data_IF_733293317632
#
_entry.id   IF_733293317632
#
_cell.length_a   1.000
_cell.length_b   1.000
_cell.length_c   1.000
_cell.angle_alpha   90.00
_cell.angle_beta   90.00
_cell.angle_gamma   90.00
#
_symmetry.space_group_name_H-M   'P 1'
#
loop_
_entity.id
_entity.type
_entity.pdbx_description
1 polymer ?
#
# COMPACT_ATOMS: atom_id res chain seq x y z
N UNK A 1 -21.29 -1.46 -16.23
CA UNK A 1 -21.65 -2.05 -17.34
C UNK A 1 -21.83 -3.74 -17.30
N UNK A 2 -22.83 -4.35 -16.97
CA UNK A 2 -22.28 -6.08 -17.16
C UNK A 2 -21.95 -6.10 -18.76
N UNK A 3 -20.50 -6.67 -18.78
CA UNK A 3 -19.82 -7.63 -19.91
C UNK A 3 -20.72 -8.43 -20.17
N UNK A 4 -22.02 -8.15 -21.15
CA UNK A 4 -22.96 -9.20 -21.75
C UNK A 4 -22.41 -10.57 -22.39
N UNK A 5 -22.80 -10.95 -21.31
CA UNK A 5 -22.33 -13.05 -21.97
C UNK A 5 -20.96 -13.19 -21.35
N UNK A 6 -20.30 -12.77 -20.16
CA UNK A 6 -18.79 -12.89 -19.98
C UNK A 6 -19.26 -13.61 -18.64
N UNK A 7 -19.09 -14.84 -18.38
CA UNK A 7 -18.88 -15.61 -16.83
C UNK A 7 -17.46 -15.59 -16.45
N UNK A 8 -17.72 -15.07 -15.00
CA UNK A 8 -16.30 -15.20 -14.24
C UNK A 8 -16.96 -16.17 -13.31
N UNK A 9 -15.49 -17.55 -13.26
CA UNK A 9 -15.80 -17.99 -12.16
C UNK A 9 -14.21 -18.60 -11.87
N UNK A 10 -14.01 -18.95 -10.52
CA UNK A 10 -12.68 -19.75 -9.96
C UNK A 10 -12.50 -21.21 -11.20
N UNK A 11 -11.32 -21.18 -11.43
CA UNK A 11 -10.87 -22.81 -12.98
C UNK A 11 -11.11 -24.14 -11.74
N UNK A 12 -11.54 -24.79 -12.31
CA UNK A 12 -11.85 -26.41 -11.68
C UNK A 12 -11.74 -27.38 -12.19
N UNK A 13 -11.51 -27.10 -13.77
CA UNK A 13 -10.74 -28.42 -14.42
C UNK A 13 -9.21 -27.96 -14.75
N UNK A 14 -9.14 -29.53 -14.86
CA UNK A 14 -7.34 -29.42 -15.60
C UNK A 14 -6.99 -28.42 -16.96
N UNK A 15 -8.50 -28.51 -17.83
CA UNK A 15 -8.52 -27.87 -19.03
C UNK A 15 -8.37 -26.46 -18.60
N UNK A 16 -9.14 -25.81 -17.85
CA UNK A 16 -9.32 -24.06 -17.42
C UNK A 16 -7.89 -23.44 -17.14
N UNK A 17 -7.49 -24.84 -16.45
CA UNK A 17 -5.88 -24.05 -16.02
C UNK A 17 -4.51 -23.92 -16.87
N UNK A 18 -5.02 -25.22 -18.17
CA UNK A 18 -4.17 -24.82 -19.34
C UNK A 18 -4.52 -24.01 -20.44
N UNK A 19 -6.19 -23.47 -20.32
CA UNK A 19 -6.08 -21.83 -20.80
C UNK A 19 -5.51 -21.03 -20.16
N UNK A 20 -5.65 -20.93 -19.00
CA UNK A 20 -5.05 -19.81 -18.07
C UNK A 20 -3.31 -19.93 -18.74
N UNK A 21 -2.85 -20.83 -18.24
CA UNK A 21 -1.01 -21.05 -19.05
C UNK A 21 -1.25 -20.54 -20.83
N UNK A 22 -2.24 -20.79 -21.50
CA UNK A 22 -2.41 -20.00 -23.11
C UNK A 22 -2.60 -18.50 -22.91
N UNK A 23 -3.58 -18.29 -21.77
CA UNK A 23 -3.60 -16.84 -21.59
C UNK A 23 -2.86 -15.87 -21.49
N UNK A 24 -1.75 -16.52 -20.49
CA UNK A 24 -0.55 -15.90 -19.85
C UNK A 24 0.26 -15.59 -21.46
N UNK A 25 0.24 -16.34 -22.27
CA UNK A 25 1.33 -16.09 -23.28
C UNK A 25 1.14 -15.35 -24.18
N UNK A 26 -0.95 -15.54 -24.60
CA UNK A 26 -1.22 -14.36 -25.34
C UNK A 26 -1.33 -12.72 -24.71
N UNK A 27 -1.46 -13.12 -23.72
CA UNK A 27 -2.18 -11.83 -22.49
C UNK A 27 -0.51 -10.46 -22.81
N UNK A 28 0.84 -11.48 -22.22
CA UNK A 28 2.13 -10.73 -22.27
C UNK A 28 3.11 -10.68 -23.54
N UNK A 29 2.80 -11.78 -24.25
CA UNK A 29 3.63 -11.90 -25.23
C UNK A 29 5.02 -12.96 -25.27
N UNK A 30 4.76 -13.36 -23.56
CA UNK A 30 5.47 -14.50 -23.54
C UNK A 30 6.47 -15.82 -24.40
N UNK A 31 7.11 -15.81 -24.63
CA UNK A 31 7.97 -16.87 -25.73
C UNK A 31 8.28 -17.79 -24.63
N UNK A 32 9.32 -17.44 -23.88
CA UNK A 32 9.85 -18.32 -22.43
C UNK A 32 9.29 -19.06 -21.69
N UNK A 33 8.55 -20.06 -21.63
CA UNK A 33 8.19 -20.82 -20.51
C UNK A 33 7.93 -20.53 -19.20
N UNK A 34 9.49 -20.30 -19.29
CA UNK A 34 9.76 -20.14 -17.84
C UNK A 34 9.03 -19.19 -17.11
N UNK A 35 8.94 -17.85 -17.95
CA UNK A 35 7.86 -17.31 -17.60
C UNK A 35 6.14 -17.13 -17.18
N UNK A 36 5.91 -18.17 -17.77
CA UNK A 36 4.32 -18.80 -17.72
C UNK A 36 4.45 -20.02 -15.96
N UNK A 37 3.42 -18.94 -15.18
CA UNK A 37 3.24 -19.74 -13.94
C UNK A 37 2.93 -21.10 -14.50
N UNK A 38 2.93 -22.33 -14.17
CA UNK A 38 2.90 -23.31 -14.51
C UNK A 38 1.22 -23.69 -14.12
N UNK A 39 0.52 -24.67 -14.51
CA UNK A 39 -0.65 -25.26 -14.04
C UNK A 39 -0.82 -26.06 -12.54
N UNK A 40 0.37 -26.36 -12.18
CA UNK A 40 0.49 -26.93 -11.06
C UNK A 40 0.78 -26.18 -9.98
N UNK A 41 1.31 -24.97 -10.09
CA UNK A 41 1.26 -24.02 -9.64
C UNK A 41 0.13 -23.08 -8.86
N UNK A 42 -0.24 -22.86 -10.04
CA UNK A 42 -1.77 -22.19 -10.09
C UNK A 42 -2.91 -23.08 -9.09
N UNK A 43 -2.66 -24.52 -9.64
CA UNK A 43 -3.92 -25.12 -8.73
C UNK A 43 -3.33 -25.48 -7.45
N UNK A 44 -2.00 -25.93 -7.08
CA UNK A 44 -1.42 -26.25 -5.74
C UNK A 44 -1.98 -24.67 -5.32
N UNK A 45 -1.71 -23.33 -5.41
CA UNK A 45 -2.08 -22.12 -4.58
C UNK A 45 -3.73 -22.36 -4.72
N UNK A 46 -4.42 -22.65 -5.55
CA UNK A 46 -6.08 -22.27 -5.35
C UNK A 46 -6.39 -23.40 -4.39
N UNK A 47 -5.91 -24.62 -4.31
CA UNK A 47 -6.30 -25.01 -3.38
C UNK A 47 -6.14 -25.08 -1.77
N UNK A 48 -4.81 -23.83 -1.56
CA UNK A 48 -4.19 -23.28 0.00
C UNK A 48 -4.62 -22.08 0.15
N UNK A 49 -6.00 -21.34 -0.44
CA UNK A 49 -6.35 -20.56 -0.13
C UNK A 49 -6.19 -19.30 -0.71
N UNK A 50 -5.76 -19.40 -2.04
CA UNK A 50 -4.98 -18.71 -3.22
C UNK A 50 -6.68 -19.05 -4.23
N UNK A 51 -6.32 -18.17 -5.09
CA UNK A 51 -7.41 -17.67 -6.39
C UNK A 51 -7.13 -18.02 -7.90
N UNK A 52 -7.47 -18.63 -8.85
CA UNK A 52 -7.36 -18.13 -9.37
C UNK A 52 -8.42 -18.05 -10.33
N UNK A 53 -9.04 -17.15 -11.05
CA UNK A 53 -10.62 -16.73 -12.08
C UNK A 53 -9.82 -16.99 -13.33
N UNK A 54 -11.07 -17.64 -14.03
CA UNK A 54 -11.32 -17.49 -15.64
C UNK A 54 -12.49 -16.56 -15.82
N UNK A 55 -12.27 -15.38 -16.72
CA UNK A 55 -13.66 -14.56 -17.18
C UNK A 55 -13.39 -15.46 -18.79
N UNK A 56 -14.92 -15.90 -19.20
CA UNK A 56 -15.20 -17.04 -20.05
C UNK A 56 -16.42 -16.37 -20.89
N UNK A 57 -16.33 -16.08 -22.59
CA UNK A 57 -17.11 -16.02 -23.38
C UNK A 57 -17.53 -17.69 -23.76
N UNK A 58 -18.67 -17.98 -23.35
CA UNK A 58 -19.01 -19.34 -23.61
C UNK A 58 -17.84 -20.51 -22.58
N UNK A 59 -17.01 -21.15 -23.71
CA UNK A 59 -16.50 -22.15 -23.45
C UNK A 59 -15.04 -21.60 -23.06
N UNK A 60 -14.68 -20.59 -24.00
CA UNK A 60 -13.37 -19.86 -24.31
C UNK A 60 -12.65 -18.21 -23.10
N UNK A 61 -12.02 -18.96 -22.46
CA UNK A 61 -11.22 -17.79 -21.38
C UNK A 61 -11.37 -16.80 -22.42
N UNK A 62 -11.38 -15.45 -21.82
CA UNK A 62 -11.00 -14.08 -22.25
C UNK A 62 -10.01 -13.21 -21.82
N UNK A 63 -9.98 -14.00 -20.35
CA UNK A 63 -9.14 -13.46 -19.21
C UNK A 63 -9.16 -14.36 -18.26
N UNK A 64 -8.26 -13.64 -16.90
CA UNK A 64 -7.71 -14.41 -16.03
C UNK A 64 -7.55 -13.68 -15.09
N UNK A 65 -6.98 -14.38 -13.46
CA UNK A 65 -6.48 -13.46 -12.46
C UNK A 65 -5.81 -14.72 -11.72
N UNK A 66 -4.82 -14.31 -10.85
CA UNK A 66 -4.44 -15.37 -9.70
C UNK A 66 -3.64 -14.90 -8.73
N UNK A 67 -3.64 -14.89 -7.38
CA UNK A 67 -3.43 -14.56 -6.51
C UNK A 67 -3.55 -15.93 -5.48
N UNK A 68 -3.12 -15.10 -4.35
CA UNK A 68 -2.73 -16.18 -2.97
C UNK A 68 -2.64 -15.64 -1.50
N UNK A 69 -2.59 -16.47 -0.54
CA UNK A 69 -2.84 -15.40 0.74
C UNK A 69 -1.29 -15.49 0.90
N UNK A 70 -1.08 -13.83 1.74
CA UNK A 70 0.55 -13.94 2.20
C UNK A 70 0.49 -12.80 3.00
N UNK A 71 1.23 -12.37 3.74
CA UNK A 71 1.62 -11.86 4.81
C UNK A 71 2.67 -10.10 4.47
N UNK A 72 1.81 -9.07 5.56
CA UNK A 72 2.86 -8.01 5.13
C UNK A 72 3.92 -8.07 5.96
N UNK A 73 5.13 -7.70 5.83
CA UNK A 73 6.08 -7.49 6.49
C UNK A 73 5.76 -7.01 8.01
N UNK A 74 5.02 -6.70 8.54
CA UNK A 74 4.83 -6.47 9.77
C UNK A 74 3.87 -7.63 10.30
N UNK A 75 3.40 -8.74 9.20
CA UNK A 75 2.55 -10.10 9.68
C UNK A 75 1.51 -10.11 9.72
N UNK A 76 0.70 -8.85 9.35
CA UNK A 76 -0.89 -8.67 8.64
C UNK A 76 -0.89 -9.80 7.73
N UNK A 77 -2.16 -10.78 7.71
CA UNK A 77 -2.53 -11.18 6.80
C UNK A 77 -2.87 -10.44 5.43
N UNK A 78 -3.09 -11.29 3.76
CA UNK A 78 -3.14 -9.83 3.09
C UNK A 78 -3.68 -11.26 1.66
N UNK A 79 -4.41 -10.49 0.90
CA UNK A 79 -4.15 -11.44 -0.49
C UNK A 79 -3.29 -10.89 -1.51
N UNK A 80 -2.35 -11.88 -1.66
CA UNK A 80 -1.52 -11.10 -2.67
C UNK A 80 -2.18 -11.22 -4.66
N UNK A 81 -2.88 -10.44 -4.83
CA UNK A 81 -3.07 -10.57 -6.39
C UNK A 81 -1.50 -10.75 -7.33
N UNK A 82 -1.32 -11.53 -7.91
CA UNK A 82 -0.10 -11.79 -8.14
C UNK A 82 -0.28 -11.36 -10.12
N UNK A 83 -1.20 -11.88 -11.15
CA UNK A 83 -1.71 -11.58 -12.18
C UNK A 83 -2.84 -11.35 -12.15
N UNK A 84 -3.16 -10.68 -13.54
CA UNK A 84 -4.15 -10.34 -13.79
C UNK A 84 -4.00 -9.78 -15.61
N UNK A 85 -4.79 -10.30 -16.51
CA UNK A 85 -4.57 -9.83 -17.70
C UNK A 85 -6.18 -10.57 -17.96
N UNK A 86 -6.48 -9.51 -19.70
CA UNK A 86 -7.25 -9.72 -20.78
C UNK A 86 -6.74 -9.81 -21.73
N UNK A 87 -7.25 -10.82 -22.76
CA UNK A 87 -6.97 -10.98 -23.99
C UNK A 87 -6.87 -9.73 -24.85
N UNK A 88 -6.29 -9.55 -25.63
CA UNK A 88 -6.09 -8.26 -26.44
C UNK A 88 -7.11 -7.58 -26.83
N UNK A 89 -8.02 -8.47 -27.40
CA UNK A 89 -9.30 -8.00 -28.02
C UNK A 89 -10.14 -8.28 -27.52
N UNK A 90 -10.36 -8.51 -26.56
CA UNK A 90 -11.72 -8.56 -25.55
C UNK A 90 -11.47 -7.29 -24.68
N UNK A 91 -10.08 -6.21 -24.55
CA UNK A 91 -9.65 -5.67 -23.20
C UNK A 91 -10.61 -4.10 -23.69
N UNK A 92 -10.79 -3.06 -22.54
CA UNK A 92 -12.16 -2.28 -22.60
C UNK A 92 -13.81 -2.69 -22.60
N UNK A 93 -14.03 -3.82 -22.30
CA UNK A 93 -15.36 -4.21 -22.00
C UNK A 93 -15.55 -4.04 -20.14
N UNK A 94 -14.91 -3.94 -19.43
CA UNK A 94 -14.98 -4.07 -18.13
C UNK A 94 -14.52 -4.91 -17.72
N UNK A 95 -14.09 -5.97 -18.41
CA UNK A 95 -13.62 -7.61 -17.51
C UNK A 95 -13.02 -7.71 -17.02
N UNK A 96 -11.44 -6.48 -16.51
CA UNK A 96 -10.61 -6.75 -15.39
C UNK A 96 -11.37 -6.14 -14.07
N UNK A 97 -12.33 -4.95 -14.40
CA UNK A 97 -12.81 -4.58 -13.35
C UNK A 97 -14.08 -5.71 -12.90
N UNK A 98 -14.53 -6.53 -13.60
CA UNK A 98 -15.33 -7.53 -12.67
C UNK A 98 -14.64 -8.82 -12.56
N UNK A 99 -13.18 -9.22 -12.94
CA UNK A 99 -12.30 -10.07 -12.10
C UNK A 99 -11.84 -9.51 -10.72
N UNK A 100 -11.41 -8.96 -11.03
CA UNK A 100 -11.06 -7.80 -9.48
C UNK A 100 -12.36 -7.57 -8.29
N UNK A 101 -13.69 -7.65 -9.21
CA UNK A 101 -14.68 -7.67 -7.99
C UNK A 101 -14.62 -8.83 -7.23
N UNK A 102 -14.93 -10.15 -8.31
CA UNK A 102 -15.13 -11.51 -7.85
C UNK A 102 -13.65 -11.64 -6.84
N UNK A 103 -12.25 -11.25 -7.21
CA UNK A 103 -11.37 -11.37 -6.17
C UNK A 103 -11.52 -10.50 -5.03
N UNK A 104 -12.04 -9.46 -4.92
CA UNK A 104 -12.74 -8.81 -3.76
C UNK A 104 -13.70 -9.34 -2.73
N UNK A 105 -14.17 -10.44 -3.39
CA UNK A 105 -15.82 -10.82 -2.80
C UNK A 105 -14.86 -12.22 -1.89
N UNK A 106 -14.46 -12.73 -2.69
CA UNK A 106 -13.83 -13.96 -2.21
C UNK A 106 -12.17 -13.67 -1.18
N UNK A 107 -11.74 -12.59 -1.41
CA UNK A 107 -10.78 -12.00 0.04
C UNK A 107 -11.79 -11.48 0.78
N UNK A 108 -13.19 -11.06 1.07
CA UNK A 108 -13.81 -10.71 1.91
C UNK A 108 -14.18 -11.95 3.14
N UNK A 109 -14.53 -12.76 2.00
CA UNK A 109 -15.12 -14.46 2.54
C UNK A 109 -14.01 -15.08 3.12
N UNK A 110 -12.52 -14.92 2.69
CA UNK A 110 -11.54 -15.28 3.60
C UNK A 110 -11.54 -14.70 5.07
N UNK A 111 -12.29 -13.32 5.28
CA UNK A 111 -11.83 -12.77 6.58
C UNK A 111 -10.86 -11.59 6.28
N UNK A 112 -9.93 -11.59 5.12
CA UNK A 112 -8.75 -10.49 4.65
C UNK A 112 -9.79 -9.06 4.91
N UNK A 113 -9.13 -8.35 5.14
CA UNK A 113 -9.28 -7.00 4.63
C UNK A 113 -8.13 -5.77 3.56
N UNK A 114 -7.42 -6.50 3.03
CA UNK A 114 -5.92 -5.81 2.37
C UNK A 114 -6.02 -6.78 1.26
N UNK A 115 -5.91 -6.43 0.07
CA UNK A 115 -5.27 -6.57 -1.09
C UNK A 115 -3.76 -6.04 -1.62
N UNK A 116 -3.25 -6.39 -2.16
CA UNK A 116 -1.78 -5.99 -2.90
C UNK A 116 -1.65 -6.59 -3.84
N UNK A 117 -0.69 -5.70 -5.17
CA UNK A 117 -0.01 -6.28 -6.23
C UNK A 117 0.58 -4.79 -6.38
N UNK A 118 1.39 -5.24 -7.08
CA UNK A 118 2.63 -4.67 -8.22
C UNK A 118 2.21 -3.78 -9.92
N UNK A 119 2.22 -2.45 -10.20
CA UNK A 119 2.07 -2.67 -11.62
C UNK A 119 2.58 -1.24 -11.82
N UNK A 120 3.57 -1.13 -13.19
CA UNK A 120 4.22 -0.19 -13.87
C UNK A 120 3.34 1.40 -13.73
N UNK A 121 3.92 1.94 -13.26
CA UNK A 121 3.62 3.10 -12.24
C UNK A 121 3.24 4.55 -13.72
N UNK A 122 3.93 3.96 -15.18
CA UNK A 122 3.76 4.34 -16.37
C UNK A 122 2.53 3.85 -17.04
N UNK A 123 1.83 3.09 -16.70
CA UNK A 123 0.88 2.41 -17.71
C UNK A 123 -0.52 3.31 -16.66
N UNK A 124 -0.76 3.96 -18.19
CA UNK A 124 -2.22 4.81 -17.77
C UNK A 124 -3.37 3.98 -17.31
N UNK A 125 -3.62 3.16 -18.33
CA UNK A 125 -5.15 2.18 -18.37
C UNK A 125 -5.13 1.21 -17.10
N UNK A 126 -3.89 0.58 -16.24
CA UNK A 126 -4.26 0.19 -15.16
C UNK A 126 -3.53 1.06 -13.89
N UNK A 127 -3.59 2.36 -14.21
CA UNK A 127 -3.50 3.56 -13.25
C UNK A 127 -4.96 3.53 -13.04
N UNK A 128 -5.64 3.77 -14.23
CA UNK A 128 -7.26 4.01 -13.83
C UNK A 128 -8.10 2.86 -14.07
N UNK A 129 -7.47 1.80 -13.76
CA UNK A 129 -8.40 0.21 -13.30
C UNK A 129 -7.94 0.33 -11.53
N UNK A 130 -6.77 0.73 -11.43
CA UNK A 130 -6.10 0.45 -9.98
C UNK A 130 -6.72 1.53 -9.05
N UNK A 131 -6.40 2.61 -8.97
CA UNK A 131 -6.64 3.74 -8.27
C UNK A 131 -8.31 4.10 -8.43
N UNK A 132 -8.49 4.15 -9.24
CA UNK A 132 -9.58 5.28 -9.65
C UNK A 132 -11.05 4.55 -9.75
N UNK A 133 -11.07 3.24 -10.39
CA UNK A 133 -11.87 2.56 -10.30
C UNK A 133 -12.04 1.26 -9.38
N UNK A 134 -11.36 1.04 -8.92
CA UNK A 134 -10.94 -0.06 -7.43
C UNK A 134 -10.32 0.72 -6.32
N UNK A 135 -10.39 2.28 -6.22
CA UNK A 135 -10.29 2.92 -5.12
C UNK A 135 -9.06 2.54 -4.26
N UNK A 136 -7.95 1.73 -4.98
CA UNK A 136 -6.62 1.53 -4.29
C UNK A 136 -5.84 2.89 -4.07
N UNK A 137 -4.94 2.81 -3.30
CA UNK A 137 -4.04 3.71 -2.93
C UNK A 137 -2.75 3.57 -2.95
N UNK A 138 -1.55 3.89 -3.21
CA UNK A 138 -0.38 3.79 -3.04
C UNK A 138 0.49 5.06 -2.83
N UNK A 139 1.97 4.46 -2.10
CA UNK A 139 2.77 5.20 -1.18
C UNK A 139 3.92 4.55 -1.53
N UNK A 140 3.80 3.30 -2.11
CA UNK A 140 5.38 2.66 -2.48
C UNK A 140 5.77 2.15 -3.38
N UNK A 141 6.91 3.10 -3.85
CA UNK A 141 7.61 3.03 -4.96
C UNK A 141 8.95 1.44 -4.89
N UNK A 142 8.85 0.91 -5.53
CA UNK A 142 9.65 -0.13 -5.61
C UNK A 142 10.50 -0.07 -7.20
N UNK A 143 11.75 0.21 -6.90
CA UNK A 143 13.19 0.27 -7.98
C UNK A 143 13.19 -0.95 -8.74
N UNK A 144 13.10 -0.99 -9.64
CA UNK A 144 13.45 -2.45 -10.45
C UNK A 144 12.80 -3.91 -10.22
N UNK A 145 11.90 -4.38 -9.26
CA UNK A 145 10.97 -5.04 -8.97
C UNK A 145 11.74 -6.62 -9.24
N UNK A 146 11.42 -6.81 -10.43
CA UNK A 146 11.78 -8.05 -11.28
C UNK A 146 13.13 -7.85 -11.89
N UNK A 147 13.60 -7.50 -12.19
CA UNK A 147 15.18 -7.20 -12.82
C UNK A 147 14.72 -6.80 -14.57
N UNK A 148 15.94 -7.92 -15.06
CA UNK A 148 15.52 -7.83 -16.53
C UNK A 148 14.49 -8.99 -17.08
N UNK A 149 13.55 -8.27 -17.94
CA UNK A 149 12.66 -8.98 -18.56
C UNK A 149 12.04 -8.75 -19.85
N UNK A 150 11.96 -9.88 -20.38
CA UNK A 150 11.91 -10.19 -22.33
C UNK A 150 10.55 -9.91 -22.58
N UNK A 151 9.69 -9.95 -21.89
CA UNK A 151 8.31 -9.59 -22.41
C UNK A 151 7.94 -7.96 -22.87
N UNK A 152 7.12 -8.38 -23.99
CA UNK A 152 6.34 -7.07 -24.68
C UNK A 152 6.33 -5.59 -23.69
N UNK A 153 5.89 -5.62 -22.67
CA UNK A 153 5.25 -4.59 -21.53
C UNK A 153 6.79 -4.30 -21.04
N UNK A 154 7.51 -4.95 -20.51
CA UNK A 154 8.37 -4.56 -19.87
C UNK A 154 9.99 -4.23 -20.53
N UNK A 155 10.12 -5.14 -21.36
CA UNK A 155 11.67 -5.14 -22.50
C UNK A 155 12.43 -3.63 -22.30
N UNK A 156 13.73 -3.91 -22.00
CA UNK A 156 14.61 -2.93 -22.15
C UNK A 156 14.55 -1.82 -21.15
N UNK A 157 13.44 -1.45 -20.16
CA UNK A 157 13.48 -0.42 -19.17
C UNK A 157 13.71 -1.07 -17.63
N UNK A 158 14.33 -0.60 -16.27
CA UNK A 158 13.64 -0.77 -15.18
C UNK A 158 12.31 -1.46 -14.84
N UNK A 159 12.20 -2.57 -14.06
CA UNK A 159 11.06 -2.65 -14.12
C UNK A 159 10.75 -1.95 -12.65
N UNK A 160 10.10 -1.31 -12.90
CA UNK A 160 9.65 -0.25 -11.22
C UNK A 160 8.56 -0.32 -11.00
N UNK A 161 8.24 -0.66 -10.03
CA UNK A 161 6.64 -0.65 -9.43
C UNK A 161 6.23 -0.06 -8.53
N UNK A 162 4.99 0.36 -8.58
CA UNK A 162 4.05 0.68 -7.56
C UNK A 162 3.28 -0.23 -6.85
N UNK A 163 3.63 -0.58 -5.51
CA UNK A 163 3.08 -1.53 -4.44
C UNK A 163 1.82 -0.60 -4.23
N UNK A 164 0.61 -0.86 -4.76
CA UNK A 164 -0.58 -0.80 -4.07
C UNK A 164 -1.55 -1.60 -3.15
N UNK A 165 -1.82 -0.54 -1.93
CA UNK A 165 -2.96 -1.34 -1.17
C UNK A 165 -3.97 -1.27 -1.47
N UNK A 166 -5.17 -2.13 -1.92
CA UNK A 166 -6.55 -2.25 -1.61
C UNK A 166 -6.73 -2.49 -0.38
N UNK A 167 -7.35 -1.52 0.52
CA UNK A 167 -8.33 -2.25 1.74
C UNK A 167 -9.66 -1.98 1.38
N UNK A 168 -10.02 -3.47 1.05
CA UNK A 168 -11.66 -3.92 0.66
C UNK A 168 -12.31 -3.70 1.58
N UNK A 169 -12.44 -3.40 2.54
CA UNK A 169 -13.45 -3.34 3.24
C UNK A 169 -13.47 -1.51 3.84
N UNK A 170 -12.96 -0.71 3.02
CA UNK A 170 -12.70 1.06 3.55
C UNK A 170 -14.01 0.96 2.67
N UNK A 171 -14.49 2.39 3.56
CA UNK A 171 -15.34 3.29 3.00
C UNK A 171 -15.53 3.54 1.53
N UNK A 172 -13.89 4.09 1.41
CA UNK A 172 -13.51 4.44 -0.46
C UNK A 172 -13.80 3.31 -1.09
N UNK A 173 -13.55 2.20 -0.54
CA UNK A 173 -13.49 0.75 -1.69
C UNK A 173 -15.32 0.66 -1.45
N UNK A 174 -15.64 0.39 -0.53
CA UNK A 174 -17.21 0.45 -1.02
C UNK A 174 -17.84 1.38 -1.48
N UNK A 175 -17.55 2.46 -1.60
CA UNK A 175 -18.73 3.79 -2.56
C UNK A 175 -18.25 3.50 -3.77
N UNK A 176 -17.03 2.72 -4.24
CA UNK A 176 -16.85 2.37 -5.65
C UNK A 176 -17.63 1.57 -6.37
N UNK A 177 -17.86 0.55 -5.04
CA UNK A 177 -18.77 -0.23 -5.65
C UNK A 177 -20.02 -0.37 -5.64
N UNK A 178 -20.56 1.13 -5.02
CA UNK A 178 -21.70 1.23 -4.52
C UNK A 178 -22.95 0.96 -6.01
N UNK A 179 -24.46 0.78 -5.79
CA UNK A 179 -25.22 1.71 -7.23
C UNK A 179 -25.18 2.73 -7.10
N UNK A 180 -24.53 3.82 -5.96
CA UNK A 180 -24.50 5.18 -6.50
C UNK A 180 -23.28 5.27 -7.07
N UNK A 181 -22.17 4.29 -7.42
CA UNK A 181 -21.28 5.17 -7.83
C UNK A 181 -20.76 5.96 -8.58
N UNK A 182 -21.97 6.23 -9.83
CA UNK A 182 -21.78 7.11 -11.23
C UNK A 182 -21.89 8.47 -10.88
N UNK A 183 -21.14 8.96 -10.16
CA UNK A 183 -20.91 10.22 -10.05
C UNK A 183 -19.81 10.15 -10.90
N UNK A 184 -19.81 10.69 -11.81
CA UNK A 184 -18.40 11.26 -12.71
C UNK A 184 -17.30 11.30 -11.80
N UNK A 185 -16.36 11.54 -12.39
CA UNK A 185 -14.91 11.47 -11.72
C UNK A 185 -14.90 12.81 -12.05
N UNK A 186 -14.14 13.72 -11.12
CA UNK A 186 -13.64 15.12 -11.36
C UNK A 186 -13.25 15.57 -12.39
N UNK A 187 -13.22 17.05 -13.26
CA UNK A 187 -12.24 17.14 -14.17
C UNK A 187 -10.98 17.79 -13.81
N UNK A 188 -10.14 17.88 -14.24
CA UNK A 188 -8.52 18.44 -14.32
C UNK A 188 -9.13 19.79 -13.43
N UNK A 189 -9.93 20.53 -14.35
CA UNK A 189 -10.44 21.67 -13.79
C UNK A 189 -11.19 22.20 -12.52
N UNK A 190 -11.56 20.94 -12.25
CA UNK A 190 -12.37 20.77 -10.57
C UNK A 190 -11.57 21.03 -10.00
N UNK A 191 -10.24 19.87 -10.27
CA UNK A 191 -9.29 19.65 -8.92
C UNK A 191 -8.43 20.48 -8.79
N UNK A 192 -8.13 21.18 -9.91
CA UNK A 192 -7.37 22.95 -9.78
C UNK A 192 -8.11 23.78 -9.21
N UNK A 193 -9.63 23.78 -9.20
CA UNK A 193 -10.33 25.00 -8.52
C UNK A 193 -9.88 24.23 -7.20
N UNK A 194 -9.83 23.42 -6.72
CA UNK A 194 -9.79 23.15 -5.27
C UNK A 194 -8.21 23.07 -4.40
N UNK A 195 -7.52 24.08 -5.65
CA UNK A 195 -6.29 24.30 -4.94
C UNK A 195 -4.79 23.28 -4.84
N UNK A 196 -5.64 22.43 -5.96
CA UNK A 196 -4.14 21.40 -6.47
C UNK A 196 -3.11 22.16 -7.23
N UNK A 197 -2.29 21.41 -6.89
CA UNK A 197 -1.18 22.15 -8.16
C UNK A 197 -0.74 20.94 -9.48
N UNK A 198 0.24 20.86 -10.38
CA UNK A 198 0.22 20.27 -11.03
C UNK A 198 1.79 20.30 -10.88
N UNK A 199 3.03 19.60 -10.66
CA UNK A 199 4.07 19.73 -10.31
C UNK A 199 5.25 19.30 -11.33
N UNK A 200 4.75 18.60 -12.53
CA UNK A 200 5.60 18.62 -13.72
C UNK A 200 5.30 19.18 -14.41
N UNK A 201 5.54 19.75 -15.56
CA UNK A 201 5.35 20.41 -16.74
C UNK A 201 6.02 19.18 -17.70
N UNK A 202 4.78 19.13 -19.02
CA UNK A 202 4.69 18.59 -19.83
C UNK A 202 4.15 19.11 -21.49
N UNK A 203 5.03 18.91 -22.39
CA UNK A 203 4.92 19.85 -23.31
C UNK A 203 4.85 18.22 -24.65
N UNK A 204 4.90 18.99 -25.69
CA UNK A 204 4.96 17.86 -26.80
C UNK A 204 6.39 18.34 -27.37
N UNK A 205 7.33 17.02 -27.61
CA UNK A 205 8.29 17.62 -28.66
C UNK A 205 7.70 17.40 -30.45
N UNK A 206 8.84 17.77 -31.05
CA UNK A 206 9.10 18.22 -32.76
C UNK A 206 7.85 16.74 -33.05
N UNK A 207 8.25 15.40 -32.59
CA UNK A 207 7.61 14.54 -32.85
C UNK A 207 6.00 14.59 -32.60
N UNK A 208 5.82 15.52 -31.55
CA UNK A 208 4.05 14.71 -31.52
C UNK A 208 4.09 13.84 -30.02
N UNK A 209 5.39 13.43 -28.98
CA UNK A 209 5.67 12.64 -27.98
C UNK A 209 5.56 13.43 -27.38
N UNK A 210 4.74 13.45 -25.64
CA UNK A 210 4.90 14.12 -24.51
C UNK A 210 5.91 13.88 -23.84
N UNK A 211 6.70 14.83 -23.74
CA UNK A 211 8.18 15.16 -22.95
C UNK A 211 7.82 16.05 -21.93
N UNK A 212 8.61 15.60 -20.72
CA UNK A 212 8.82 16.75 -19.50
C UNK A 212 9.89 17.87 -19.38
N UNK A 213 9.81 18.48 -19.31
CA UNK A 213 10.22 19.90 -19.52
C UNK A 213 11.42 20.17 -18.24
N UNK A 214 10.57 20.40 -16.51
CA UNK A 214 10.69 20.43 -15.47
C UNK A 214 9.95 19.74 -14.42
N UNK A 215 10.64 19.68 -13.45
CA UNK A 215 9.14 19.52 -12.90
C UNK A 215 9.52 20.46 -11.13
N UNK A 216 9.16 20.93 -10.70
CA UNK A 216 9.29 21.60 -9.17
C UNK A 216 8.65 21.26 -7.99
N UNK A 217 9.39 20.78 -6.87
CA UNK A 217 8.64 20.17 -5.82
C UNK A 217 7.98 21.80 -4.39
N UNK A 218 6.79 21.10 -5.20
CA UNK A 218 5.87 21.73 -4.42
C UNK A 218 4.54 20.81 -2.96
N UNK A 219 4.17 21.59 -2.05
CA UNK A 219 3.67 20.97 -1.27
C UNK A 219 2.68 21.18 -0.57
N UNK A 220 1.32 21.40 -1.51
CA UNK A 220 0.17 21.78 -1.31
C UNK A 220 -0.35 20.33 -0.44
N UNK A 221 -1.48 20.72 0.24
CA UNK A 221 -2.69 19.56 0.35
C UNK A 221 -2.55 18.44 -0.72
N UNK A 222 -3.10 18.97 -2.05
CA UNK A 222 -3.32 17.94 -3.28
C UNK A 222 -1.92 18.89 -4.14
N UNK A 223 -1.48 17.63 -4.65
CA UNK A 223 -0.37 17.76 -6.13
C UNK A 223 -1.19 17.01 -6.96
N UNK A 224 -0.85 16.96 -8.20
CA UNK A 224 -1.02 16.13 -9.52
C UNK A 224 0.25 16.33 -10.29
N UNK A 225 0.44 14.72 -11.04
CA UNK A 225 1.68 14.07 -11.37
C UNK A 225 1.05 13.91 -13.02
N UNK A 226 1.34 14.32 -13.91
CA UNK A 226 1.43 14.11 -15.10
C UNK A 226 2.13 13.41 -15.93
N UNK A 227 1.45 11.72 -16.72
CA UNK A 227 2.22 10.87 -16.93
C UNK A 227 1.45 10.61 -18.57
N UNK A 228 2.35 9.93 -19.43
CA UNK A 228 2.02 9.80 -20.71
C UNK A 228 0.55 8.87 -20.85
N UNK A 229 -0.56 9.87 -21.64
CA UNK A 229 -1.85 8.74 -22.01
C UNK A 229 -1.31 6.92 -22.32
N UNK A 230 -0.23 6.91 -22.92
CA UNK A 230 0.49 6.25 -23.72
C UNK A 230 2.09 5.71 -23.55
N UNK A 231 2.71 5.31 -22.54
CA UNK A 231 3.85 5.04 -22.52
C UNK A 231 4.37 3.84 -23.20
N UNK A 232 3.53 2.75 -23.66
CA UNK A 232 4.33 1.95 -24.72
C UNK A 232 4.47 2.42 -26.26
N UNK A 233 3.18 3.43 -26.76
CA UNK A 233 4.08 4.12 -28.19
C UNK A 233 5.29 5.57 -27.51
N UNK A 234 5.51 5.58 -26.78
CA UNK A 234 6.66 6.89 -26.41
C UNK A 234 8.05 5.49 -26.65
N UNK A 235 7.50 4.22 -25.78
CA UNK A 235 9.00 3.36 -25.83
C UNK A 235 9.24 2.71 -26.99
N UNK A 236 7.85 2.51 -27.90
CA UNK A 236 8.26 2.01 -29.18
C UNK A 236 9.29 3.09 -30.03
N UNK A 237 8.53 4.18 -29.98
CA UNK A 237 9.40 5.51 -31.17
C UNK A 237 10.28 6.31 -30.84
N UNK A 238 10.54 6.19 -29.36
CA UNK A 238 12.01 6.96 -28.98
C UNK A 238 12.11 6.18 -27.50
N UNK A 239 13.24 5.12 -27.09
CA UNK A 239 13.42 4.46 -26.18
C UNK A 239 14.32 5.48 -24.69
N UNK A 240 15.28 6.58 -25.30
CA UNK A 240 15.50 7.11 -24.49
C UNK A 240 14.60 8.11 -23.76
N UNK A 241 13.40 8.90 -24.36
CA UNK A 241 13.00 9.49 -23.95
C UNK A 241 11.78 8.64 -23.04
N UNK A 242 11.71 7.29 -22.89
CA UNK A 242 10.77 6.50 -22.33
C UNK A 242 11.55 6.32 -20.93
N UNK A 243 12.79 6.33 -21.33
CA UNK A 243 13.65 5.74 -19.97
C UNK A 243 13.60 7.14 -19.43
N UNK A 244 13.98 8.42 -19.76
CA UNK A 244 13.84 9.86 -19.05
C UNK A 244 12.31 10.09 -18.37
N UNK A 245 11.40 9.42 -18.85
CA UNK A 245 10.39 9.43 -18.33
C UNK A 245 10.25 8.39 -16.81
N UNK A 246 10.75 7.04 -16.68
CA UNK A 246 11.30 6.59 -15.83
C UNK A 246 12.00 7.23 -14.62
N UNK A 247 12.87 7.65 -15.32
CA UNK A 247 14.10 8.29 -14.31
C UNK A 247 13.09 9.35 -13.45
N UNK A 248 12.43 10.09 -14.40
CA UNK A 248 11.82 11.50 -13.71
C UNK A 248 10.66 10.52 -12.90
N UNK A 249 10.20 9.77 -13.06
CA UNK A 249 8.49 9.65 -12.42
C UNK A 249 9.04 8.92 -10.95
N UNK A 250 10.27 8.43 -10.93
CA UNK A 250 10.65 7.43 -10.21
C UNK A 250 11.22 8.38 -9.26
N UNK A 251 12.39 9.89 -9.13
CA UNK A 251 12.25 10.58 -8.67
C UNK A 251 11.27 11.38 -8.28
N UNK A 252 10.15 11.73 -8.73
CA UNK A 252 9.17 12.54 -8.09
C UNK A 252 7.97 11.84 -7.39
N UNK A 253 8.28 10.70 -7.39
CA UNK A 253 6.62 9.63 -6.99
C UNK A 253 7.79 9.56 -5.44
N UNK A 254 9.11 8.79 -5.53
CA UNK A 254 9.46 8.77 -4.33
C UNK A 254 9.82 9.73 -3.34
N UNK A 255 10.21 10.88 -4.12
CA UNK A 255 10.04 12.11 -3.39
C UNK A 255 9.07 12.31 -2.65
N UNK A 256 7.83 12.66 -3.10
CA UNK A 256 6.47 12.57 -2.49
C UNK A 256 6.12 11.58 -1.90
N UNK A 257 6.77 10.68 -1.65
CA UNK A 257 5.93 9.31 -0.90
C UNK A 257 6.68 9.84 0.24
N UNK A 258 8.09 9.80 0.45
CA UNK A 258 8.92 9.81 1.46
C UNK A 258 8.47 11.62 2.55
N UNK A 259 8.20 12.26 1.57
CA UNK A 259 6.93 13.74 1.76
C UNK A 259 5.79 13.17 2.51
N UNK A 260 5.06 12.06 2.56
CA UNK A 260 3.91 11.82 2.92
C UNK A 260 2.61 11.32 2.06
N UNK A 261 3.21 11.87 0.89
CA UNK A 261 1.84 11.80 -0.19
C UNK A 261 1.71 10.66 -0.54
N UNK A 262 0.12 10.22 -0.98
CA UNK A 262 -0.24 8.87 -1.32
C UNK A 262 -0.83 9.42 -2.49
N UNK A 263 -0.88 8.61 -3.63
CA UNK A 263 -1.93 8.44 -4.97
C UNK A 263 -2.98 7.62 -4.22
N UNK A 264 -3.78 8.88 -4.37
CA UNK A 264 -5.46 8.32 -4.29
C UNK A 264 -6.25 8.66 -5.51
N UNK A 265 -6.08 9.06 -6.76
CA UNK A 265 -6.99 9.15 -7.45
C UNK A 265 -5.72 9.35 -8.93
N UNK A 266 -6.81 8.72 -10.13
CA UNK A 266 -6.17 9.10 -10.90
C UNK A 266 -7.72 9.71 -12.30
N UNK A 267 -6.86 10.89 -12.72
CA UNK A 267 -7.45 11.41 -13.93
C UNK A 267 -7.34 10.97 -15.39
N UNK A 268 -7.80 10.98 -16.13
CA UNK A 268 -8.04 10.66 -17.93
C UNK A 268 -8.51 11.15 -18.43
N UNK A 269 -8.83 12.31 -19.00
CA UNK A 269 -9.80 13.33 -19.79
C UNK A 269 -8.71 13.81 -21.24
N UNK A 270 -9.78 13.26 -21.91
CA UNK A 270 -9.19 14.72 -23.50
C UNK A 270 -9.34 15.75 -23.64
N UNK A 271 -8.27 16.56 -23.72
CA UNK A 271 -8.23 18.13 -23.83
C UNK A 271 -7.43 18.15 -25.26
N UNK A 272 -8.20 19.47 -25.95
CA UNK A 272 -7.36 20.14 -27.30
C UNK A 272 -6.84 18.71 -28.06
N UNK A 273 -7.86 17.34 -28.20
CA UNK A 273 -7.69 16.68 -29.23
C UNK A 273 -6.54 15.49 -28.48
N UNK A 274 -5.93 15.80 -27.38
CA UNK A 274 -5.27 14.98 -26.79
C UNK A 274 -5.62 14.21 -25.73
N UNK A 275 -5.48 12.93 -25.03
CA UNK A 275 -5.62 12.34 -23.82
C UNK A 275 -4.49 12.80 -23.23
N UNK A 276 -4.82 13.13 -21.72
CA UNK A 276 -3.71 13.49 -20.50
C UNK A 276 -4.14 12.45 -19.73
N UNK A 277 -3.11 12.31 -18.40
CA UNK A 277 -3.51 11.25 -17.50
C UNK A 277 -2.78 11.44 -16.51
N UNK A 278 -2.98 11.49 -15.07
CA UNK A 278 -2.76 12.52 -13.96
C UNK A 278 -3.00 11.33 -12.58
N UNK A 279 -1.51 10.93 -12.00
CA UNK A 279 -2.11 10.78 -10.47
C UNK A 279 -2.48 12.08 -9.90
N UNK A 280 -3.32 11.98 -8.93
CA UNK A 280 -3.69 12.79 -7.75
C UNK A 280 -3.03 12.71 -6.76
N UNK A 281 -2.58 13.09 -5.93
CA UNK A 281 -1.52 12.86 -4.80
C UNK A 281 -2.14 13.67 -3.69
N UNK A 282 -3.00 13.01 -2.38
CA UNK A 282 -2.63 14.31 -1.03
C UNK A 282 -1.55 13.64 -0.43
N UNK A 283 -1.47 14.93 0.20
CA UNK A 283 -0.67 15.19 1.30
C UNK A 283 -1.54 14.91 2.41
N UNK A 284 -1.24 13.05 2.61
CA UNK A 284 -1.87 12.07 3.72
C UNK A 284 -0.72 12.38 4.56
N UNK A 285 -0.15 13.58 5.34
CA UNK A 285 0.70 13.75 5.89
C UNK A 285 1.11 12.77 6.32
N UNK A 286 2.15 12.37 6.28
CA UNK A 286 1.60 10.43 6.81
C UNK A 286 1.25 10.56 7.86
N UNK A 287 0.09 9.37 7.80
CA UNK A 287 0.12 8.80 8.84
C UNK A 287 0.87 7.34 8.80
N UNK A 288 2.25 7.46 8.23
CA UNK A 288 3.15 6.94 8.84
C UNK A 288 3.05 8.14 10.54
N UNK A 289 2.57 7.31 11.15
CA UNK A 289 3.13 8.05 12.64
C UNK A 289 4.42 8.97 12.74
N UNK A 290 4.51 10.22 11.55
CA UNK A 290 5.52 10.49 11.53
C UNK A 290 5.28 12.38 10.45
N UNK A 291 4.40 12.48 10.92
CA UNK A 291 4.05 14.72 10.76
C UNK A 291 5.50 14.55 11.57
N UNK A 292 6.12 15.33 11.10
CA UNK A 292 7.44 16.06 12.15
C UNK A 292 6.12 16.95 13.27
N UNK A 293 6.55 15.81 14.71
CA UNK A 293 5.61 16.72 15.57
C UNK A 293 5.90 18.04 15.06
N UNK A 294 4.87 18.28 15.45
CA UNK A 294 5.00 20.10 15.94
C UNK A 294 5.89 19.98 17.04
N UNK A 295 6.73 20.86 17.25
CA UNK A 295 7.73 21.26 18.42
C UNK A 295 7.13 21.13 19.63
N UNK A 296 6.81 19.89 20.49
CA UNK A 296 5.99 19.45 21.86
C UNK A 296 6.30 21.17 22.72
N UNK A 297 5.48 21.39 22.87
CA UNK A 297 5.00 22.23 23.94
C UNK A 297 5.92 21.84 25.63
N UNK A 298 6.88 22.96 26.22
CA UNK A 298 7.52 22.94 27.17
C UNK A 298 6.77 21.84 28.21
N UNK A 299 5.27 22.07 28.16
CA UNK A 299 4.37 21.53 28.83
C UNK A 299 4.44 20.18 28.54
N UNK A 300 3.51 19.49 27.25
CA UNK A 300 3.53 18.44 26.93
C UNK A 300 5.20 17.51 26.84
N UNK A 301 6.05 18.09 26.79
CA UNK A 301 7.41 17.20 27.34
C UNK A 301 7.74 17.49 28.15
N UNK A 302 7.42 17.84 29.19
CA UNK A 302 7.71 17.48 30.91
C UNK A 302 6.65 16.51 31.02
N UNK A 303 5.37 16.43 30.31
CA UNK A 303 4.36 15.60 30.98
C UNK A 303 5.05 14.03 29.81
N UNK A 304 5.35 14.07 28.87
CA UNK A 304 5.79 13.04 28.36
C UNK A 304 7.06 12.51 29.39
N UNK A 305 7.77 13.17 29.51
CA UNK A 305 9.25 13.16 30.22
C UNK A 305 8.84 12.04 31.79
N UNK A 306 7.57 12.68 32.22
CA UNK A 306 7.38 11.94 33.54
C UNK A 306 6.53 10.67 33.54
N UNK A 307 5.79 10.33 32.12
CA UNK A 307 5.73 9.34 31.93
C UNK A 307 6.96 8.51 31.64
N UNK A 308 7.88 8.75 30.87
CA UNK A 308 8.89 7.97 30.41
C UNK A 308 9.72 7.61 31.83
N UNK A 309 9.87 8.05 32.84
CA UNK A 309 10.31 8.11 33.33
C UNK A 309 9.73 6.65 34.39
N UNK A 310 8.48 6.99 34.79
CA UNK A 310 7.69 6.34 35.27
C UNK A 310 8.30 4.74 34.47
N UNK A 311 8.06 4.76 33.19
CA UNK A 311 7.72 3.70 32.38
C UNK A 311 9.28 2.82 32.66
N UNK A 312 10.36 3.65 32.55
CA UNK A 312 12.18 3.03 32.68
C UNK A 312 11.98 2.64 34.27
N UNK A 313 11.57 3.61 34.95
CA UNK A 313 11.62 2.96 37.02
C UNK A 313 10.68 1.09 36.50
N UNK A 314 9.89 0.85 35.69
CA UNK A 314 9.05 -0.03 35.97
C UNK A 314 7.84 0.07 36.60
N UNK A 315 6.96 1.42 36.66
CA UNK A 315 5.85 1.58 37.38
C UNK A 315 4.99 2.03 35.91
N UNK A 316 4.60 0.60 35.49
CA UNK A 316 3.46 0.70 33.86
C UNK A 316 2.23 1.39 34.16
N UNK A 317 1.76 1.13 35.83
CA UNK A 317 0.51 1.96 35.91
C UNK A 317 0.18 3.14 36.01
N UNK A 318 0.98 3.63 36.58
CA UNK A 318 1.29 5.07 36.96
C UNK A 318 1.81 5.57 35.60
N UNK A 319 2.65 5.04 34.64
CA UNK A 319 3.20 5.45 33.38
C UNK A 319 1.72 5.39 32.75
N UNK A 320 1.06 4.60 32.65
CA UNK A 320 -0.23 4.12 31.87
C UNK A 320 -1.28 5.73 32.34
N UNK A 321 -1.52 5.91 33.71
CA UNK A 321 -2.21 7.19 33.88
C UNK A 321 -1.27 8.47 33.39
N UNK A 322 -0.35 8.45 33.50
CA UNK A 322 0.04 10.12 33.69
C UNK A 322 -0.14 10.06 32.30
N UNK A 323 0.66 9.17 30.63
CA UNK A 323 0.19 9.34 29.44
C UNK A 323 -1.22 9.36 29.22
N UNK A 324 -1.99 8.60 29.91
CA UNK A 324 -3.58 9.00 29.33
C UNK A 324 -4.24 10.51 29.94
N UNK A 325 -3.11 10.85 30.78
CA UNK A 325 -4.08 12.50 30.73
C UNK A 325 -3.11 13.67 29.89
N UNK A 326 -1.93 13.39 29.21
CA UNK A 326 -1.70 13.60 27.94
C UNK A 326 -2.56 13.45 26.99
N UNK A 327 -2.99 11.79 26.22
CA UNK A 327 -3.87 11.46 25.32
C UNK A 327 -5.02 11.99 25.48
N UNK A 328 -5.39 12.54 26.24
CA UNK A 328 -6.74 13.24 26.49
C UNK A 328 -6.97 14.47 26.16
N UNK A 329 -6.11 15.60 26.18
CA UNK A 329 -5.75 16.72 25.91
C UNK A 329 -5.07 16.87 24.00
N UNK A 330 -4.49 15.43 23.73
CA UNK A 330 -3.68 15.41 22.52
C UNK A 330 -4.50 15.90 21.40
N UNK A 331 -3.53 15.87 20.36
CA UNK A 331 -3.87 16.34 18.86
C UNK A 331 -4.51 15.46 18.09
N UNK A 332 -5.43 14.99 17.54
CA UNK A 332 -5.95 13.78 16.86
C UNK A 332 -5.13 12.89 16.19
N UNK A 333 -4.02 14.00 15.52
CA UNK A 333 -2.78 13.03 15.12
C UNK A 333 -2.22 12.61 15.87
N UNK A 334 -1.81 12.73 17.04
CA UNK A 334 -0.90 11.77 18.18
C UNK A 334 -1.62 10.90 19.41
N UNK A 335 -3.09 11.13 18.92
CA UNK A 335 -3.94 10.08 20.06
C UNK A 335 -3.31 8.75 19.86
N UNK A 336 -3.06 8.40 18.58
CA UNK A 336 -3.31 6.84 17.97
C UNK A 336 -1.46 6.88 18.74
N UNK A 337 -0.63 7.41 18.34
CA UNK A 337 0.46 7.00 19.10
C UNK A 337 0.82 6.78 20.71
N UNK A 338 0.27 7.95 21.26
CA UNK A 338 0.38 7.81 22.85
C UNK A 338 -0.86 6.63 23.08
N UNK A 339 -1.72 6.58 22.45
CA UNK A 339 -2.61 5.28 22.96
C UNK A 339 -1.64 3.46 22.86
N UNK A 340 -0.34 3.53 21.51
CA UNK A 340 0.30 2.85 21.92
C UNK A 340 1.41 2.71 22.78
N UNK A 341 1.77 3.70 23.59
CA UNK A 341 2.95 3.93 24.64
C UNK A 341 1.86 3.50 26.27
N UNK A 342 0.68 3.72 25.77
CA UNK A 342 -0.10 3.52 26.90
C UNK A 342 -0.34 2.30 27.24
N UNK A 343 -0.81 1.86 25.90
CA UNK A 343 -1.19 0.13 25.78
C UNK A 343 0.05 -0.77 25.89
N UNK A 344 1.41 -0.40 25.84
CA UNK A 344 2.45 -0.85 25.86
C UNK A 344 3.09 -1.27 27.31
N UNK A 345 2.95 0.15 28.51
CA UNK A 345 2.55 0.20 29.76
C UNK A 345 1.81 -0.53 30.56
N UNK A 346 0.54 -0.86 29.89
CA UNK A 346 -0.98 -1.54 30.66
C UNK A 346 -0.20 -3.26 30.00
N UNK A 347 0.62 -3.30 29.23
CA UNK A 347 1.30 -4.68 28.59
C UNK A 347 1.75 -5.34 30.05
N UNK A 348 2.71 -4.49 29.95
CA UNK A 348 3.87 -4.81 30.91
C UNK A 348 3.11 -4.85 32.24
N UNK A 349 2.54 -4.00 32.84
CA UNK A 349 1.69 -4.28 34.04
C UNK A 349 1.13 -5.28 34.38
N UNK A 350 0.19 -5.75 33.30
CA UNK A 350 -0.51 -6.69 33.02
C UNK A 350 0.30 -8.03 33.04
N UNK A 351 1.69 -8.19 32.44
CA UNK A 351 2.18 -9.18 32.16
C UNK A 351 3.10 -9.53 33.79
N UNK A 352 3.95 -8.81 34.01
CA UNK A 352 4.54 -8.43 35.11
C UNK A 352 4.08 -8.55 36.35
N UNK A 353 3.33 -7.50 36.44
CA UNK A 353 2.94 -7.28 37.95
C UNK A 353 1.06 -8.27 38.27
N UNK A 354 0.76 -8.34 37.03
CA UNK A 354 -0.92 -9.05 37.45
C UNK A 354 -0.51 -10.55 37.07
N UNK A 355 0.13 -11.11 36.62
CA UNK A 355 0.77 -12.25 36.21
C UNK A 355 -0.17 -13.02 35.16
N UNK A 356 -0.46 -11.91 34.34
CA UNK A 356 -1.40 -12.31 33.35
C UNK A 356 -0.55 -12.25 31.68
N UNK A 357 -0.41 -13.55 31.44
CA UNK A 357 0.51 -13.74 29.85
C UNK A 357 -0.57 -13.40 28.83
N UNK A 358 -1.78 -13.78 28.69
CA UNK A 358 -2.83 -13.65 27.93
C UNK A 358 -2.95 -12.37 27.50
N UNK A 359 -3.32 -11.26 28.40
CA UNK A 359 -3.20 -10.13 28.63
C UNK A 359 -2.43 -9.37 27.94
N UNK A 360 -1.41 -9.55 28.44
CA UNK A 360 -0.43 -8.68 28.07
C UNK A 360 0.40 -8.90 26.94
N UNK A 361 -0.09 -9.76 26.16
CA UNK A 361 0.09 -10.53 24.52
C UNK A 361 -0.52 -9.34 23.68
N UNK A 362 -1.86 -10.00 24.08
CA UNK A 362 -3.23 -9.05 23.62
C UNK A 362 -2.90 -7.53 23.57
N UNK A 363 -2.24 -7.01 24.50
CA UNK A 363 -1.67 -5.60 24.75
C UNK A 363 -0.78 -5.08 24.19
N UNK A 364 0.36 -5.71 24.40
CA UNK A 364 1.28 -5.77 23.22
C UNK A 364 1.02 -5.80 21.90
N UNK A 365 0.90 -6.46 21.12
CA UNK A 365 0.18 -6.93 20.06
C UNK A 365 -0.25 -5.47 19.44
N UNK A 366 -1.02 -4.82 20.34
CA UNK A 366 -2.14 -3.45 19.63
C UNK A 366 -1.21 -2.82 19.68
N UNK A 367 -0.43 -3.07 20.65
CA UNK A 367 0.37 -1.55 21.31
C UNK A 367 1.01 -1.47 19.80
N UNK A 368 1.44 -2.85 19.35
CA UNK A 368 2.64 -3.02 18.22
C UNK A 368 2.39 -2.76 17.43
N UNK A 369 1.08 -2.88 16.88
CA UNK A 369 -0.07 -2.51 15.40
C UNK A 369 0.33 -0.86 15.45
N UNK A 370 0.21 -0.04 16.26
CA UNK A 370 -0.21 1.18 16.57
C UNK A 370 1.18 1.93 16.46
N UNK A 371 1.87 1.39 17.37
CA UNK A 371 3.38 2.13 17.30
C UNK A 371 4.27 1.73 15.80
N UNK A 372 4.23 0.37 15.15
CA UNK A 372 4.43 0.33 13.40
C UNK A 372 3.93 0.96 13.25
N UNK A 373 3.37 2.00 13.05
CA UNK A 373 2.68 2.77 11.93
C UNK A 373 3.49 4.51 12.04
N UNK A 374 4.32 4.51 13.10
CA UNK A 374 5.00 5.46 13.14
C UNK A 374 6.45 4.98 13.24
N UNK A 375 7.39 5.60 12.27
CA UNK A 375 8.82 4.95 12.39
C UNK A 375 9.58 5.50 13.25
N UNK A 376 11.20 5.67 13.44
CA UNK A 376 11.87 5.37 14.18
C UNK A 376 12.09 6.71 15.46
N UNK A 377 11.76 7.77 14.26
CA UNK A 377 11.90 9.06 15.49
C UNK A 377 10.28 9.53 14.98
N UNK A 378 9.90 10.22 16.42
CA UNK A 378 8.64 10.16 16.82
C UNK A 378 7.88 11.33 17.99
N UNK A 379 7.28 12.19 17.83
CA UNK A 379 7.88 13.15 18.86
C UNK A 379 9.31 13.36 19.84
N UNK A 380 10.15 13.56 19.13
CA UNK A 380 11.34 13.52 19.63
C UNK A 380 12.22 12.26 20.34
N UNK A 381 11.26 10.75 20.75
CA UNK A 381 11.31 9.36 20.82
C UNK A 381 12.27 8.80 20.24
N UNK A 382 13.34 7.90 20.40
CA UNK A 382 13.66 7.10 20.08
C UNK A 382 12.55 5.65 19.68
N UNK A 383 11.93 5.59 18.45
CA UNK A 383 11.19 4.37 18.66
C UNK A 383 11.46 3.11 17.68
N UNK A 384 12.94 3.49 17.27
CA UNK A 384 13.36 2.72 16.59
C UNK A 384 13.85 1.09 17.44
N UNK A 385 14.49 1.50 18.45
CA UNK A 385 15.36 0.95 19.61
C UNK A 385 13.79 0.23 20.61
N UNK A 386 13.26 1.11 20.78
CA UNK A 386 11.76 0.63 21.50
C UNK A 386 11.04 -0.42 21.10
N UNK A 387 10.59 -0.01 19.63
CA UNK A 387 9.43 -1.19 19.04
C UNK A 387 10.39 -2.72 18.91
N UNK A 388 11.77 -2.67 18.48
CA UNK A 388 12.42 -3.75 18.14
C UNK A 388 12.32 -4.19 19.64
N UNK A 389 12.84 -3.74 20.94
CA UNK A 389 12.44 -4.67 22.28
C UNK A 389 11.11 -5.38 22.47
N UNK A 390 10.26 -4.02 22.40
CA UNK A 390 8.77 -4.82 22.58
C UNK A 390 8.08 -5.94 21.28
N UNK A 391 9.17 -6.13 20.24
CA UNK A 391 8.87 -7.54 19.36
C UNK A 391 9.70 -8.14 19.83
N UNK A 392 10.56 -8.24 21.02
CA UNK A 392 11.25 -9.30 21.55
C UNK A 392 10.79 -9.85 22.63
N UNK A 393 10.28 -8.99 23.17
CA UNK A 393 9.67 -9.16 24.90
C UNK A 393 8.44 -9.76 24.34
N UNK A 394 7.54 -9.43 23.26
CA UNK A 394 6.02 -9.88 22.97
C UNK A 394 6.73 -11.33 22.13
N UNK A 395 7.52 -11.87 21.50
CA UNK A 395 8.21 -13.62 21.59
C UNK A 395 8.65 -14.27 22.56
N UNK A 396 9.46 -13.37 23.31
CA UNK A 396 9.76 -14.09 24.86
C UNK A 396 8.64 -14.24 25.50
N UNK A 397 7.34 -13.53 25.89
CA UNK A 397 6.36 -13.77 26.12
C UNK A 397 5.69 -15.23 25.97
N UNK A 398 5.54 -14.69 24.47
CA UNK A 398 4.87 -16.03 23.64
C UNK A 398 5.25 -17.39 23.65
N UNK A 399 6.62 -17.68 23.73
CA UNK A 399 7.70 -18.52 24.05
C UNK A 399 7.47 -19.06 25.34
N UNK A 400 7.57 -18.19 26.59
CA UNK A 400 7.61 -18.88 28.03
C UNK A 400 5.78 -18.98 28.44
N UNK A 401 5.18 -18.63 27.69
CA UNK A 401 3.31 -18.69 28.07
C UNK A 401 3.20 -18.64 29.57
N UNK A 402 1.88 -19.23 29.84
CA UNK A 402 1.22 -18.58 31.58
C UNK A 402 2.18 -19.15 32.30
N UNK A 403 2.75 -20.46 32.33
CA UNK A 403 3.15 -21.35 32.83
C UNK A 403 4.92 -20.46 33.64
N UNK A 404 5.40 -20.23 32.56
CA UNK A 404 6.63 -19.49 32.92
C UNK A 404 6.98 -18.07 33.05
N UNK A 405 6.07 -17.54 33.43
CA UNK A 405 6.28 -16.11 33.66
C UNK A 405 7.28 -15.53 34.18
N UNK A 406 7.83 -15.72 35.37
CA UNK A 406 9.07 -15.66 35.94
C UNK A 406 10.32 -15.70 35.39
N UNK A 407 9.97 -16.43 34.42
CA UNK A 407 11.76 -17.36 33.75
C UNK A 407 11.86 -15.91 32.79
N UNK A 408 10.97 -14.70 32.83
CA UNK A 408 11.09 -13.56 31.61
C UNK A 408 12.39 -12.49 32.03
N UNK A 409 13.65 -12.36 31.50
CA UNK A 409 14.20 -11.39 31.92
C UNK A 409 13.52 -9.96 31.45
N UNK A 410 13.20 -9.16 33.32
CA UNK A 410 12.53 -7.98 33.00
C UNK A 410 13.75 -6.74 32.53
N UNK A 411 14.72 -7.35 32.43
CA UNK A 411 15.94 -6.34 31.40
C UNK A 411 14.99 -6.22 30.00
N UNK A 412 14.90 -7.29 29.47
CA UNK A 412 14.02 -7.13 28.11
C UNK A 412 13.15 -5.97 27.87
N UNK A 413 12.90 -5.76 28.80
CA UNK A 413 11.85 -4.11 28.34
C UNK A 413 12.37 -3.27 28.29
N UNK A 414 12.23 -2.71 26.60
CA UNK A 414 13.14 -1.53 26.38
C UNK A 414 12.46 -0.46 26.87
N UNK A 415 13.76 0.35 27.17
CA UNK A 415 13.48 2.10 28.05
C UNK A 415 13.14 2.77 27.05
N UNK A 416 12.55 4.00 27.12
CA UNK A 416 12.02 5.46 26.45
C UNK A 416 13.15 6.02 26.50
N UNK A 417 13.70 6.93 25.29
CA UNK A 417 14.22 7.65 25.06
C UNK A 417 13.92 8.63 23.96
N UNK A 418 14.48 9.76 24.58
CA UNK A 418 14.51 10.56 23.82
C UNK A 418 15.79 11.08 22.97
N UNK A 419 16.00 11.29 21.66
CA UNK A 419 16.39 11.30 20.53
C UNK A 419 17.41 11.98 20.70
N UNK A 420 19.10 12.19 21.05
CA UNK A 420 19.83 13.30 21.65
C UNK A 420 20.19 13.92 20.44
N UNK A 421 20.26 15.52 20.43
CA UNK A 421 20.24 16.30 19.04
C UNK A 421 21.98 16.34 19.17
N UNK A 422 22.46 16.37 17.82
CA UNK A 422 23.68 16.72 17.65
C UNK A 422 23.80 17.48 18.36
N UNK A 423 25.05 17.67 18.94
CA UNK A 423 26.30 18.95 19.17
C UNK A 423 26.10 20.17 18.02
N UNK A 424 25.63 21.07 18.18
CA UNK A 424 25.81 22.14 17.18
C UNK A 424 26.96 22.45 17.26
#
# INVERSE_FOLDING_TARGET
>A
MKARGIHIRPLETIEDFRMAEEAQRVIWGIRDDTEVVPLHALLTAQKNGGLVLGAFDGDKMVGFLFGFLGRTPAGREKHCSHMMGVIPKWRGQGIGEALKRQQREFALEQGLDLVTWTYDPLESRNAYLNISKLGAVCRTYIRNLYGEMQDELNAGLPTDRFQVDWWIRSPRVASRFSQKATSPQPSLEEVLSRGAEIVNEVALDNAGLPETLSWEPHRNATVIIEIPANFQQIKQANIRLARDWRLLTRALFEEYFEDGYVVVDFLSEVKEGRRRSFYVLEHQPVLNGHGRPQQLTAEDRAAIQAGMDLYNAGQYWECHEALEEVWLEARPEDKLFLQGLIQASAAFHKYLVQKNAVGGIKLLARALDKLTRYGDDYMGLDMGAFKQGLNTCWREIINLGQQHIEDFDPALVPALHWIEAEPS
#
